data_IF_856556139682
#
_entry.id   IF_856556139682
#
_cell.length_a   1.000
_cell.length_b   1.000
_cell.length_c   1.000
_cell.angle_alpha   90.00
_cell.angle_beta   90.00
_cell.angle_gamma   90.00
#
_symmetry.space_group_name_H-M   'P 1'
#
loop_
_entity.id
_entity.type
_entity.pdbx_description
1 polymer ?
#
# COMPACT_ATOMS: atom_id res chain seq x y z
N UNK A 1 -18.87 15.94 -5.08
CA UNK A 1 -18.82 15.05 -4.16
C UNK A 1 -17.87 14.14 -4.15
N UNK A 2 -16.96 13.12 -2.91
CA UNK A 2 -16.42 12.20 -3.34
C UNK A 2 -17.18 11.34 -3.13
N UNK A 3 -17.46 9.94 -3.62
CA UNK A 3 -17.87 8.81 -3.66
C UNK A 3 -17.22 8.34 -2.21
N UNK A 4 -18.38 7.05 -1.15
CA UNK A 4 -17.33 6.76 -0.05
C UNK A 4 -16.36 5.42 -0.59
N UNK A 5 -16.53 5.10 -1.92
CA UNK A 5 -15.53 4.33 -2.05
C UNK A 5 -14.13 5.16 -2.30
N UNK A 6 -14.33 6.44 -3.26
CA UNK A 6 -13.42 7.35 -3.21
C UNK A 6 -12.57 7.86 -2.11
N UNK A 7 -13.59 7.66 -0.90
CA UNK A 7 -12.33 8.35 0.82
C UNK A 7 -12.44 7.35 1.57
N UNK A 8 -12.79 6.00 1.09
CA UNK A 8 -12.28 4.46 1.47
C UNK A 8 -10.63 4.99 0.80
N UNK A 9 -10.58 4.73 -0.64
CA UNK A 9 -9.29 4.64 -1.32
C UNK A 9 -8.79 6.18 -0.53
N UNK A 10 -8.73 7.12 -0.79
CA UNK A 10 -7.72 8.16 0.35
C UNK A 10 -7.55 7.91 1.86
N UNK A 11 -8.47 6.95 2.41
CA UNK A 11 -8.04 7.19 3.58
C UNK A 11 -6.58 5.97 3.60
N UNK A 12 -7.21 4.97 2.93
CA UNK A 12 -6.33 3.88 3.34
C UNK A 12 -4.66 4.16 2.63
N UNK A 13 -4.63 4.99 1.52
CA UNK A 13 -3.40 5.94 1.06
C UNK A 13 -2.80 6.52 1.71
N UNK A 14 -3.47 7.36 2.95
CA UNK A 14 -2.70 8.37 3.58
C UNK A 14 -2.34 7.47 4.76
N UNK A 15 -3.35 6.28 5.04
CA UNK A 15 -2.48 5.24 6.15
C UNK A 15 -1.22 4.91 5.61
N UNK A 16 -1.25 4.17 4.63
CA UNK A 16 0.09 4.07 3.68
C UNK A 16 1.40 5.34 3.87
N UNK A 17 1.06 6.47 3.58
CA UNK A 17 1.95 7.56 3.94
C UNK A 17 2.07 7.88 5.30
N UNK A 18 1.72 7.41 6.05
CA UNK A 18 1.88 7.49 7.43
C UNK A 18 3.30 6.49 7.97
N UNK A 19 2.85 5.41 7.23
CA UNK A 19 4.08 4.70 7.57
C UNK A 19 4.99 4.76 7.04
N UNK A 20 5.46 4.81 5.76
CA UNK A 20 6.30 5.14 4.95
C UNK A 20 7.30 6.39 5.32
N UNK A 21 6.53 7.31 5.93
CA UNK A 21 7.17 8.45 6.89
C UNK A 21 8.04 8.51 8.28
N UNK A 22 7.16 7.57 8.82
CA UNK A 22 7.72 6.67 9.93
C UNK A 22 8.97 5.97 9.62
N UNK A 23 8.79 4.89 8.29
CA UNK A 23 10.12 3.98 7.96
C UNK A 23 11.45 5.02 7.17
N UNK A 24 11.14 6.19 6.78
CA UNK A 24 11.88 7.74 6.58
C UNK A 24 12.20 8.12 7.45
N UNK A 25 12.22 8.20 8.74
CA UNK A 25 12.43 8.47 9.40
C UNK A 25 13.22 7.79 10.42
N UNK A 26 13.33 6.27 10.76
CA UNK A 26 13.96 4.88 11.06
C UNK A 26 15.22 5.27 9.92
N UNK A 27 15.00 5.17 8.87
CA UNK A 27 16.11 5.05 7.91
C UNK A 27 17.58 5.84 8.07
N UNK A 28 16.53 6.88 8.21
CA UNK A 28 17.57 8.40 8.38
C UNK A 28 18.57 8.16 9.51
N UNK A 29 18.46 7.52 10.60
CA UNK A 29 18.62 7.17 11.70
C UNK A 29 20.09 6.07 11.83
N UNK A 30 19.15 4.99 11.46
CA UNK A 30 19.61 3.65 11.69
C UNK A 30 19.89 3.07 10.65
N UNK A 31 20.02 3.32 8.84
CA UNK A 31 20.02 3.05 7.49
C UNK A 31 20.11 4.16 6.88
N UNK A 32 20.71 4.90 6.55
CA UNK A 32 20.61 6.42 5.56
C UNK A 32 20.76 5.71 4.40
N UNK A 33 21.11 4.83 3.49
CA UNK A 33 21.43 4.40 2.27
C UNK A 33 20.03 4.28 1.91
N UNK A 34 18.71 3.60 2.93
CA UNK A 34 17.55 3.16 2.26
C UNK A 34 16.39 4.53 2.27
N UNK A 35 17.09 5.62 3.11
CA UNK A 35 16.27 6.94 3.23
C UNK A 35 15.68 7.44 1.34
N UNK A 36 16.69 7.44 0.81
CA UNK A 36 16.21 8.20 -0.64
C UNK A 36 15.27 6.69 -2.01
N UNK A 37 15.50 5.89 -1.38
CA UNK A 37 14.53 4.48 -1.62
C UNK A 37 13.26 4.80 -1.38
N UNK A 38 12.80 5.03 0.37
CA UNK A 38 11.81 5.09 0.82
C UNK A 38 11.11 6.38 0.59
N UNK A 39 11.97 7.35 0.37
CA UNK A 39 11.24 8.46 -0.41
C UNK A 39 10.64 8.48 -1.48
N UNK A 40 11.58 8.03 -2.68
CA UNK A 40 10.33 7.66 -4.24
C UNK A 40 9.88 6.40 -4.31
N UNK A 41 9.70 5.81 -2.45
CA UNK A 41 8.29 5.01 -2.84
C UNK A 41 7.30 5.86 -2.29
N UNK A 42 7.25 6.69 -1.29
CA UNK A 42 6.78 7.66 -0.64
C UNK A 42 6.00 8.50 -1.79
N UNK A 43 6.98 9.03 -2.74
CA UNK A 43 6.21 9.75 -3.90
C UNK A 43 5.55 8.93 -4.77
N UNK A 44 5.63 7.75 -5.11
CA UNK A 44 5.08 6.78 -5.79
C UNK A 44 3.68 6.72 -4.92
N UNK A 45 3.52 6.18 -4.03
CA UNK A 45 1.79 6.25 -2.93
C UNK A 45 1.42 7.65 -3.25
N UNK A 46 1.84 8.69 -3.30
CA UNK A 46 0.82 9.78 -3.15
C UNK A 46 0.74 10.41 -4.75
N UNK A 47 1.69 9.68 -5.67
CA UNK A 47 0.78 9.53 -7.02
C UNK A 47 0.16 8.93 -7.50
N UNK A 48 -0.25 7.47 -6.82
CA UNK A 48 -0.86 6.94 -6.77
C UNK A 48 -2.70 7.08 -7.07
N UNK A 49 -3.06 6.43 -8.32
CA UNK A 49 -5.06 7.18 -8.26
C UNK A 49 -5.85 6.22 -8.50
N UNK A 50 -5.10 4.45 -7.93
CA UNK A 50 -6.26 3.57 -8.21
C UNK A 50 -5.27 2.31 -7.10
N UNK A 51 -6.20 1.88 -6.77
CA UNK A 51 -5.76 0.46 -5.78
C UNK A 51 -4.54 -0.60 -6.81
N UNK A 52 -4.70 -0.53 -8.08
CA UNK A 52 -3.75 -1.14 -8.68
C UNK A 52 -2.43 -0.72 -9.02
N UNK A 53 -2.20 0.49 -8.73
CA UNK A 53 -0.80 1.25 -8.93
C UNK A 53 -0.05 1.13 -7.66
N UNK A 54 -1.16 1.14 -6.76
CA UNK A 54 -0.58 0.83 -5.04
C UNK A 54 -0.03 -0.41 -5.05
N UNK A 55 -0.93 -1.46 -5.79
CA UNK A 55 -0.34 -3.26 -5.64
C UNK A 55 1.26 -3.59 -6.32
N UNK A 56 1.45 -2.45 -7.75
CA UNK A 56 2.83 -2.21 -8.16
C UNK A 56 3.91 -2.10 -7.11
N UNK A 57 3.80 -1.46 -5.97
CA UNK A 57 4.79 -1.11 -5.01
C UNK A 57 4.92 -2.26 -4.39
N UNK A 58 3.96 -3.41 -3.58
CA UNK A 58 4.35 -4.40 -3.25
C UNK A 58 5.51 -4.99 -3.21
N UNK A 59 6.12 -5.31 -4.58
CA UNK A 59 7.42 -5.44 -5.35
C UNK A 59 8.09 -5.33 -4.87
N UNK A 60 8.29 -4.00 -4.92
CA UNK A 60 9.47 -2.86 -4.72
C UNK A 60 9.69 -3.11 -2.59
N UNK A 61 8.52 -3.08 -2.02
CA UNK A 61 9.04 -3.49 -0.94
C UNK A 61 9.20 -4.67 -0.09
N UNK A 62 8.89 -5.80 -1.05
CA UNK A 62 9.78 -7.34 -0.81
C UNK A 62 11.02 -6.83 -1.15
N UNK A 63 11.48 -5.97 -2.43
CA UNK A 63 12.58 -6.04 -2.67
C UNK A 63 13.61 -5.61 -1.41
N UNK A 64 13.13 -4.39 -1.11
CA UNK A 64 13.38 -3.39 -0.26
C UNK A 64 13.42 -4.22 1.36
N UNK A 65 12.67 -5.32 1.60
CA UNK A 65 12.64 -5.88 2.30
C UNK A 65 13.75 -6.33 2.88
N UNK A 66 14.66 -6.86 1.63
CA UNK A 66 15.88 -7.79 1.58
C UNK A 66 17.29 -7.30 2.08
N UNK A 67 17.14 -5.84 1.77
CA UNK A 67 18.45 -4.80 1.99
C UNK A 67 18.22 -3.72 3.30
N UNK A 68 16.90 -4.32 4.56
CA UNK A 68 16.77 -3.56 6.10
C UNK A 68 17.48 -4.94 6.33
N UNK A 69 18.40 -4.40 7.26
CA UNK A 69 19.35 -4.77 8.57
C UNK A 69 18.75 -4.57 9.95
N UNK A 70 18.56 -3.32 10.11
CA UNK A 70 17.79 -2.89 11.08
C UNK A 70 16.43 -3.22 11.57
N UNK A 71 16.27 -3.65 12.58
CA UNK A 71 15.13 -5.02 12.97
C UNK A 71 13.83 -3.79 13.21
N UNK A 72 14.01 -2.47 13.93
CA UNK A 72 12.67 -1.51 13.92
C UNK A 72 12.36 -1.37 12.40
N UNK A 73 13.37 -0.94 11.50
CA UNK A 73 13.15 -0.34 9.91
C UNK A 73 12.40 -1.79 9.19
N UNK A 74 12.56 -3.20 10.04
CA UNK A 74 11.69 -4.29 9.13
C UNK A 74 10.32 -4.53 9.45
N UNK A 75 10.64 -4.18 10.87
CA UNK A 75 8.70 -4.27 11.59
C UNK A 75 7.89 -3.26 10.67
N UNK A 76 8.68 -2.01 10.32
CA UNK A 76 7.29 -1.22 9.49
C UNK A 76 7.48 -1.42 8.08
N UNK A 77 8.60 -2.06 7.61
CA UNK A 77 8.22 -2.78 6.13
C UNK A 77 7.64 -3.28 5.96
N UNK A 78 7.34 -4.68 7.17
CA UNK A 78 6.34 -5.79 7.05
C UNK A 78 5.02 -4.76 6.81
N UNK A 79 4.74 -3.98 8.14
CA UNK A 79 3.64 -3.46 8.33
C UNK A 79 3.14 -3.00 6.59
N UNK A 80 4.09 -1.99 5.88
CA UNK A 80 3.45 -1.94 4.61
C UNK A 80 3.25 -2.73 3.73
N UNK A 81 3.88 -4.12 3.42
CA UNK A 81 3.90 -5.38 3.11
C UNK A 81 2.10 -5.74 3.60
N UNK A 82 2.30 -5.97 4.56
CA UNK A 82 0.42 -6.33 4.95
C UNK A 82 -0.50 -5.45 4.91
N UNK A 83 -0.51 -4.18 4.99
CA UNK A 83 -1.36 -3.35 4.31
C UNK A 83 -1.89 -3.63 3.33
N UNK A 84 -0.83 -3.51 2.06
CA UNK A 84 -0.51 -3.66 0.76
C UNK A 84 -1.11 -4.87 0.38
N UNK A 85 -1.01 -5.80 1.27
CA UNK A 85 -1.53 -7.07 1.07
C UNK A 85 -3.39 -7.27 0.86
N UNK A 86 -3.54 -6.71 2.37
CA UNK A 86 -4.93 -6.54 2.71
C UNK A 86 -5.48 -5.94 1.76
N UNK A 87 -5.04 -4.92 1.10
CA UNK A 87 -5.85 -3.68 0.23
C UNK A 87 -5.77 -4.32 -1.30
N UNK A 88 -5.16 -5.60 -1.35
CA UNK A 88 -5.26 -5.97 -2.92
C UNK A 88 -6.09 -7.35 -2.45
N UNK A 89 -6.50 -8.15 -1.20
CA UNK A 89 -7.22 -9.16 -1.27
C UNK A 89 -8.64 -8.71 -0.55
N UNK A 90 -8.86 -7.33 -0.35
CA UNK A 90 -10.20 -7.16 -0.15
C UNK A 90 -10.69 -6.62 -0.84
N UNK A 91 -9.38 -6.08 -1.98
CA UNK A 91 -10.45 -5.71 -3.60
C UNK A 91 -11.00 -6.51 -4.83
N UNK A 92 -9.99 -7.81 -4.80
CA UNK A 92 -10.37 -9.22 -5.17
C UNK A 92 -11.89 -9.72 -4.39
N UNK A 93 -11.91 -9.95 -3.26
CA UNK A 93 -13.55 -9.88 -2.40
C UNK A 93 -14.24 -9.19 -2.92
N UNK A 94 -14.21 -8.23 -2.84
CA UNK A 94 -15.24 -6.67 -3.63
C UNK A 94 -15.42 -6.46 -5.07
N UNK A 95 -14.44 -7.33 -6.00
CA UNK A 95 -14.76 -7.39 -7.26
C UNK A 95 -15.88 -9.12 -7.39
N UNK A 96 -15.47 -9.83 -6.71
CA UNK A 96 -16.54 -11.15 -6.65
C UNK A 96 -17.52 -10.81 -6.33
N UNK A 97 -17.63 -10.04 -5.35
CA UNK A 97 -18.92 -9.89 -4.75
C UNK A 97 -20.14 -8.84 -5.23
N UNK A 98 -19.56 -7.69 -6.40
CA UNK A 98 -19.89 -7.22 -7.14
C UNK A 98 -20.31 -7.56 -8.32
N UNK A 99 -19.04 -8.55 -9.16
CA UNK A 99 -19.74 -9.24 -10.20
C UNK A 99 -20.65 -11.03 -10.11
N UNK A 100 -20.97 -11.40 -9.17
CA UNK A 100 -21.83 -12.45 -8.43
C UNK A 100 -23.84 -11.58 -8.85
N UNK A 101 -23.49 -10.37 -7.99
CA UNK A 101 -24.87 -9.65 -7.96
C UNK A 101 -25.02 -8.91 -9.24
N UNK A 102 -24.34 -8.55 -10.53
CA UNK A 102 -24.54 -8.31 -11.45
C UNK A 102 -24.75 -9.78 -12.62
N UNK A 103 -24.13 -10.70 -12.37
CA UNK A 103 -25.08 -12.20 -12.93
C UNK A 103 -26.59 -12.52 -12.54
N UNK A 104 -26.26 -12.50 -11.46
CA UNK A 104 -28.06 -12.56 -10.90
C UNK A 104 -29.04 -11.75 -10.86
N UNK A 105 -28.30 -10.48 -11.52
CA UNK A 105 -29.63 -9.65 -12.13
C UNK A 105 -29.52 -9.61 -13.63
N UNK A 106 -29.02 -9.97 -14.41
CA UNK A 106 -29.29 -10.48 -15.82
C UNK A 106 -29.96 -11.88 -16.02
N UNK A 107 -30.20 -12.39 -14.97
CA UNK A 107 -30.70 -13.79 -15.18
C UNK A 107 -32.36 -14.21 -14.89
N UNK A 108 -33.09 -12.57 -14.34
CA UNK A 108 -33.91 -12.31 -14.08
C UNK A 108 -34.92 -12.14 -14.95
#
# INVERSE_FOLDING_TARGET
MATDIQWAYITDKYALVEIIDNAILVATFNQKPLKHPLIKVRAKILSANSYNELATLLNLFLELKGSVTDKRLAEIVEKLIEQLTSLKESRTEFKEKVGSTIESKVSD
#
